data_IF_097515959952
#
_entry.id   IF_097515959952
#
_cell.length_a   1.000
_cell.length_b   1.000
_cell.length_c   1.000
_cell.angle_alpha   90.00
_cell.angle_beta   90.00
_cell.angle_gamma   90.00
#
_symmetry.space_group_name_H-M   'P 1'
#
loop_
_entity.id
_entity.type
_entity.pdbx_description
1 polymer ?
#
# COMPACT_ATOMS: atom_id res chain seq x y z
N UNK A 1 -2.23 2.09 98.42
CA UNK A 1 -2.25 1.16 98.10
C UNK A 1 -3.38 1.07 96.78
N UNK A 2 -3.11 1.51 95.25
CA UNK A 2 -4.50 1.07 94.26
C UNK A 2 -3.46 0.96 93.25
N UNK A 3 -3.39 -0.37 92.51
CA UNK A 3 -2.97 -0.91 91.29
C UNK A 3 -3.88 0.30 89.73
N UNK A 4 -3.14 0.75 89.41
CA UNK A 4 -3.95 1.74 87.83
C UNK A 4 -3.07 0.63 87.01
N UNK A 5 -4.29 -0.33 86.23
CA UNK A 5 -4.16 -1.22 85.06
C UNK A 5 -4.10 -0.15 84.18
N UNK A 6 -3.26 -0.29 82.98
CA UNK A 6 -3.02 0.61 81.65
C UNK A 6 -3.22 -0.59 80.89
N UNK A 7 -3.93 -0.34 79.90
CA UNK A 7 -4.56 -1.16 79.07
C UNK A 7 -4.46 -0.79 77.60
N UNK A 8 -3.13 -1.62 77.33
CA UNK A 8 -2.70 -1.58 75.50
C UNK A 8 -3.63 -1.82 74.40
N UNK A 9 -4.37 -1.00 74.07
CA UNK A 9 -4.91 -1.05 72.67
C UNK A 9 -4.03 -1.08 71.38
N UNK A 10 -3.45 -2.35 71.29
CA UNK A 10 -3.33 -2.81 69.69
C UNK A 10 -3.90 -2.94 68.73
N UNK A 11 -3.53 -1.64 67.99
CA UNK A 11 -4.50 -1.66 66.65
C UNK A 11 -4.15 -2.42 65.55
N UNK A 12 -4.71 -3.45 65.20
CA UNK A 12 -4.54 -3.93 64.00
C UNK A 12 -4.51 -3.65 62.65
N UNK A 13 -3.75 -3.60 61.85
CA UNK A 13 -4.05 -2.77 60.71
C UNK A 13 -3.86 -4.01 59.74
N UNK A 14 -5.23 -4.08 59.34
CA UNK A 14 -5.19 -4.75 58.05
C UNK A 14 -4.62 -3.98 56.99
N UNK A 15 -3.65 -4.69 56.21
CA UNK A 15 -2.62 -4.26 55.32
C UNK A 15 -3.67 -5.33 53.83
N UNK A 16 -4.58 -4.06 53.09
CA UNK A 16 -5.21 -4.25 52.31
C UNK A 16 -3.68 -4.91 51.31
N UNK A 17 -3.63 -5.83 51.01
CA UNK A 17 -2.91 -6.75 49.70
C UNK A 17 -3.48 -5.93 48.42
N UNK A 18 -3.39 -5.07 47.64
CA UNK A 18 -3.62 -4.96 46.37
C UNK A 18 -3.10 -5.50 45.53
N UNK A 19 -3.68 -7.40 45.39
CA UNK A 19 -3.06 -7.94 43.78
C UNK A 19 -3.02 -7.06 42.82
N UNK A 20 -2.08 -6.39 42.52
CA UNK A 20 -1.71 -6.18 41.47
C UNK A 20 -1.65 -7.52 40.60
N UNK A 21 -2.70 -7.49 39.74
CA UNK A 21 -2.97 -8.24 38.52
C UNK A 21 -1.93 -8.08 37.85
N UNK A 22 -0.73 -8.91 38.07
CA UNK A 22 0.26 -9.17 37.10
C UNK A 22 -0.09 -9.86 35.75
N UNK A 23 -0.70 -9.40 34.82
CA UNK A 23 -0.95 -9.86 33.26
C UNK A 23 -0.16 -10.30 33.05
N UNK A 24 -0.16 -11.34 32.08
CA UNK A 24 1.08 -12.03 31.60
C UNK A 24 1.13 -11.78 30.10
N UNK A 25 2.32 -10.03 30.15
CA UNK A 25 2.42 -9.37 29.21
C UNK A 25 2.95 -10.11 28.06
N UNK A 26 3.08 -11.71 28.15
CA UNK A 26 3.66 -12.19 26.64
C UNK A 26 2.49 -12.96 25.71
N UNK A 27 1.35 -13.11 26.20
CA UNK A 27 0.69 -14.12 25.59
C UNK A 27 -0.38 -13.95 24.59
N UNK A 28 -0.75 -12.67 24.56
CA UNK A 28 -1.81 -11.88 23.52
C UNK A 28 -0.89 -10.74 23.09
N UNK A 29 -1.37 -10.60 21.45
CA UNK A 29 -1.39 -9.20 20.43
C UNK A 29 -1.95 -8.04 21.35
N UNK A 30 -0.61 -7.25 21.42
CA UNK A 30 -0.70 -5.74 22.00
C UNK A 30 -1.29 -5.18 20.84
N UNK A 31 -1.42 -4.18 21.08
CA UNK A 31 -2.09 -3.10 20.08
C UNK A 31 -1.73 -1.93 20.42
N UNK A 32 -0.75 -0.89 19.75
CA UNK A 32 -0.65 0.69 20.13
C UNK A 32 -0.93 1.28 19.22
N UNK A 33 -1.94 2.55 19.24
CA UNK A 33 -2.60 3.43 18.33
C UNK A 33 -1.74 4.88 18.63
N UNK A 34 -0.98 5.30 17.52
CA UNK A 34 -0.56 6.77 17.59
C UNK A 34 -1.47 7.64 16.32
N UNK A 35 -2.08 8.60 16.85
CA UNK A 35 -3.35 9.36 16.33
C UNK A 35 -2.88 10.97 16.86
N UNK A 36 -1.90 10.91 17.64
CA UNK A 36 -1.74 12.35 17.58
C UNK A 36 -0.70 13.15 16.85
N UNK A 37 -1.14 14.50 17.04
CA UNK A 37 -1.05 15.15 15.63
C UNK A 37 0.41 15.47 15.32
N UNK A 38 0.88 15.00 15.90
CA UNK A 38 2.75 14.96 14.77
C UNK A 38 2.56 13.85 13.72
N UNK A 39 1.90 12.47 14.58
CA UNK A 39 2.00 11.52 13.27
C UNK A 39 0.83 11.85 12.13
N UNK A 40 -0.65 12.64 12.89
CA UNK A 40 -1.67 12.59 11.75
C UNK A 40 -0.89 13.44 10.50
N UNK A 41 -0.10 14.95 11.05
CA UNK A 41 0.36 15.81 10.75
C UNK A 41 1.65 15.45 9.41
N UNK A 42 2.01 13.87 9.24
CA UNK A 42 3.11 13.27 8.91
C UNK A 42 2.32 12.52 8.01
N UNK A 43 1.79 11.32 8.53
CA UNK A 43 1.52 10.44 7.57
C UNK A 43 0.15 10.44 7.42
N UNK A 44 -0.90 11.19 7.68
CA UNK A 44 -2.08 11.94 7.07
C UNK A 44 -3.39 10.83 7.57
N UNK A 45 -2.61 9.62 8.69
CA UNK A 45 -3.68 8.52 8.89
C UNK A 45 -3.03 7.81 9.92
N UNK A 46 -4.12 7.98 11.01
CA UNK A 46 -3.18 6.55 12.40
C UNK A 46 -2.39 5.43 12.09
N UNK A 47 -1.30 5.57 12.77
CA UNK A 47 -0.42 4.30 12.96
C UNK A 47 -0.19 3.72 13.65
N UNK A 48 -1.00 2.45 13.32
CA UNK A 48 -1.02 1.09 14.67
C UNK A 48 -0.07 -0.02 14.48
N UNK A 49 0.51 0.11 15.89
CA UNK A 49 1.17 -1.05 15.69
C UNK A 49 0.65 -2.40 16.35
N UNK A 50 0.91 -3.38 15.96
CA UNK A 50 0.22 -4.89 16.36
C UNK A 50 1.51 -5.62 16.67
N UNK A 51 1.89 -5.99 17.91
CA UNK A 51 2.82 -6.76 18.28
C UNK A 51 3.06 -7.86 19.20
N UNK A 52 3.67 -9.24 18.80
CA UNK A 52 3.63 -10.15 20.18
C UNK A 52 2.76 -10.71 19.46
N UNK A 53 2.43 -12.51 19.95
CA UNK A 53 1.65 -13.23 19.59
C UNK A 53 0.48 -13.45 18.51
N UNK A 54 -0.14 -13.72 17.77
CA UNK A 54 -1.91 -13.69 17.44
C UNK A 54 -2.47 -14.72 18.29
N UNK A 55 -2.89 -14.54 19.13
CA UNK A 55 -3.80 -15.02 19.83
C UNK A 55 -5.53 -15.00 19.49
N UNK A 56 -5.86 -16.11 19.80
CA UNK A 56 -7.04 -16.99 18.99
C UNK A 56 -8.45 -14.94 18.98
N UNK A 57 -8.16 -14.37 19.63
CA UNK A 57 -9.09 -13.51 20.28
C UNK A 57 -8.78 -12.08 19.64
N UNK A 58 -7.36 -12.34 19.07
CA UNK A 58 -6.94 -11.07 18.77
C UNK A 58 -7.65 -10.05 17.45
N UNK A 59 -8.34 -11.03 16.70
CA UNK A 59 -9.29 -10.74 15.64
C UNK A 59 -10.27 -9.57 16.44
N UNK A 60 -10.86 -10.33 17.44
CA UNK A 60 -12.05 -9.73 17.67
C UNK A 60 -11.68 -8.26 18.82
N UNK A 61 -10.80 -8.46 19.43
CA UNK A 61 -10.23 -7.01 20.04
C UNK A 61 -10.23 -5.58 18.75
N UNK A 62 -9.12 -6.23 18.15
CA UNK A 62 -8.98 -5.24 16.94
C UNK A 62 -9.98 -4.54 16.04
N UNK A 63 -10.86 -6.04 15.68
CA UNK A 63 -12.30 -5.46 14.94
C UNK A 63 -13.17 -4.55 15.79
N UNK A 64 -13.27 -4.46 17.18
CA UNK A 64 -13.58 -3.55 18.49
C UNK A 64 -13.08 -2.02 18.17
N UNK A 65 -11.95 -2.38 17.96
CA UNK A 65 -11.44 -0.74 18.00
C UNK A 65 -11.27 -0.23 16.44
N UNK A 66 -11.60 -0.96 15.47
CA UNK A 66 -12.06 -0.43 14.15
C UNK A 66 -13.61 0.02 14.31
N UNK A 67 -14.44 -0.95 14.39
CA UNK A 67 -16.18 -0.44 14.95
C UNK A 67 -15.92 0.67 15.58
N UNK A 68 -15.46 1.13 16.50
CA UNK A 68 -15.14 2.53 17.57
C UNK A 68 -14.33 3.66 16.59
N UNK A 69 -13.76 3.22 16.00
CA UNK A 69 -13.47 4.24 14.70
C UNK A 69 -11.93 4.69 15.45
N UNK A 70 -11.83 4.28 16.32
CA UNK A 70 -10.31 4.19 17.14
C UNK A 70 -9.44 3.78 15.76
N UNK A 71 -9.76 2.89 14.87
CA UNK A 71 -8.80 2.56 13.87
C UNK A 71 -9.29 3.05 12.74
N UNK A 72 -9.41 4.02 12.10
CA UNK A 72 -10.08 4.42 11.10
C UNK A 72 -10.02 4.03 9.91
N UNK A 73 -10.61 3.44 8.92
CA UNK A 73 -10.41 2.63 6.96
C UNK A 73 -9.13 3.95 6.54
N UNK A 74 -8.58 3.04 5.94
CA UNK A 74 -6.65 3.71 5.44
C UNK A 74 -5.77 3.66 6.08
N UNK A 75 -5.97 3.23 7.70
CA UNK A 75 -5.24 2.97 8.54
C UNK A 75 -3.54 2.50 8.06
N UNK A 76 -2.44 2.63 8.51
CA UNK A 76 -0.97 2.06 8.62
C UNK A 76 -1.32 1.32 9.97
N UNK A 77 -1.00 -0.28 9.46
CA UNK A 77 -0.67 -1.38 10.05
C UNK A 77 0.62 -2.00 10.08
N UNK A 78 1.36 -1.52 11.47
CA UNK A 78 2.94 -2.44 11.56
C UNK A 78 2.94 -3.58 12.31
N UNK A 79 3.22 -4.31 11.64
CA UNK A 79 3.43 -6.00 12.20
C UNK A 79 4.61 -6.25 12.97
N UNK A 80 4.46 -7.02 13.80
CA UNK A 80 5.99 -7.23 14.58
C UNK A 80 5.54 -8.66 15.43
N UNK A 81 5.43 -9.72 15.10
CA UNK A 81 4.75 -10.99 15.81
C UNK A 81 5.22 -12.32 14.90
N UNK A 82 5.59 -12.99 16.19
CA UNK A 82 6.54 -14.59 15.73
C UNK A 82 5.44 -15.68 14.91
N UNK A 83 4.17 -15.11 14.82
CA UNK A 83 3.14 -15.55 14.43
C UNK A 83 2.46 -16.19 15.60
N UNK A 84 1.56 -16.94 15.52
CA UNK A 84 0.28 -17.88 16.49
C UNK A 84 -0.81 -18.06 15.89
N UNK A 85 -1.79 -17.97 16.40
CA UNK A 85 -3.28 -18.84 15.68
C UNK A 85 -3.68 -18.49 13.93
N UNK A 86 -3.18 -19.22 13.25
CA UNK A 86 -3.85 -18.58 11.62
C UNK A 86 -5.13 -18.32 11.54
N UNK A 87 -6.43 -19.14 12.56
CA UNK A 87 -7.67 -18.02 12.10
C UNK A 87 -7.84 -16.80 12.49
N UNK A 88 -6.89 -16.94 13.42
CA UNK A 88 -6.87 -15.17 13.81
C UNK A 88 -6.04 -14.02 12.83
N UNK A 89 -5.39 -14.53 12.42
CA UNK A 89 -4.07 -14.14 11.29
C UNK A 89 -5.12 -13.62 10.27
N UNK A 90 -5.89 -14.85 9.63
CA UNK A 90 -6.72 -14.76 8.54
C UNK A 90 -7.63 -14.24 8.66
N UNK A 91 -8.32 -13.47 9.99
CA UNK A 91 -9.37 -12.84 10.33
C UNK A 91 -9.00 -11.26 10.29
N UNK A 92 -7.76 -11.21 10.78
CA UNK A 92 -6.61 -9.59 10.89
C UNK A 92 -6.76 -9.40 9.61
N UNK A 93 -6.75 -10.31 8.96
CA UNK A 93 -6.06 -10.22 7.39
C UNK A 93 -7.37 -9.42 6.57
N UNK A 94 -8.63 -10.25 6.78
CA UNK A 94 -9.81 -9.78 6.11
C UNK A 94 -10.42 -8.14 6.24
N UNK A 95 -9.72 -8.25 8.04
CA UNK A 95 -10.33 -6.78 8.56
C UNK A 95 -9.72 -5.65 8.04
N UNK A 96 -8.48 -5.76 7.45
CA UNK A 96 -7.50 -4.86 6.44
C UNK A 96 -7.65 -4.72 5.57
N UNK A 97 -8.45 -5.86 5.05
CA UNK A 97 -8.86 -5.36 3.32
C UNK A 97 -9.89 -4.52 3.45
N UNK A 98 -11.22 -5.37 4.25
CA UNK A 98 -11.98 -4.68 4.67
C UNK A 98 -11.54 -2.96 4.48
N UNK A 99 -11.59 -2.43 5.57
CA UNK A 99 -10.80 -1.46 5.92
C UNK A 99 -10.07 -0.65 4.70
N UNK A 100 -9.69 -0.78 3.78
CA UNK A 100 -8.73 -0.64 2.74
C UNK A 100 -6.87 -0.28 3.30
N UNK A 101 -6.62 -0.68 4.75
CA UNK A 101 -5.31 -0.51 5.17
C UNK A 101 -4.18 -0.93 4.48
N UNK A 102 -3.19 -0.16 4.91
CA UNK A 102 -1.91 -0.70 4.37
C UNK A 102 -1.15 -1.11 5.89
N UNK A 103 -0.58 -2.43 5.05
CA UNK A 103 0.39 -3.37 5.78
C UNK A 103 1.92 -2.83 5.85
N UNK A 104 2.81 -2.77 6.87
CA UNK A 104 3.98 -2.78 7.14
C UNK A 104 4.75 -3.97 7.96
N UNK A 105 5.83 -4.29 8.31
CA UNK A 105 6.98 -4.34 8.88
C UNK A 105 6.74 -3.35 10.08
N UNK A 106 6.99 -3.27 11.52
CA UNK A 106 7.51 -2.38 11.98
C UNK A 106 7.33 -2.75 13.61
N UNK A 107 8.61 -2.00 14.51
CA UNK A 107 8.01 -2.64 15.67
C UNK A 107 7.55 -0.70 16.32
N UNK A 108 6.93 -1.00 17.75
CA UNK A 108 6.44 0.56 18.12
C UNK A 108 6.95 1.32 18.53
N UNK A 109 7.04 2.71 18.25
CA UNK A 109 7.69 4.05 18.31
C UNK A 109 7.66 4.39 19.86
N UNK A 110 8.40 4.16 20.52
CA UNK A 110 8.19 4.71 22.18
C UNK A 110 8.26 6.26 22.02
N UNK A 111 7.82 6.76 23.23
CA UNK A 111 7.08 8.25 23.02
C UNK A 111 8.56 9.08 22.71
N UNK A 112 8.58 9.66 22.15
CA UNK A 112 8.95 11.30 21.37
C UNK A 112 10.47 11.36 22.42
N UNK A 113 10.60 11.09 23.73
CA UNK A 113 11.61 11.33 24.60
C UNK A 113 12.67 10.01 24.77
N UNK A 114 12.41 8.86 24.18
CA UNK A 114 13.57 7.84 23.49
C UNK A 114 14.43 7.75 22.57
N UNK A 115 15.37 7.21 22.60
CA UNK A 115 16.18 7.37 21.22
C UNK A 115 15.70 6.12 20.48
N UNK A 116 15.25 6.42 19.20
CA UNK A 116 14.92 5.67 18.23
C UNK A 116 16.00 4.67 17.72
N UNK A 117 16.03 3.44 18.64
CA UNK A 117 17.59 2.14 18.28
C UNK A 117 16.13 1.46 17.15
N UNK A 118 17.08 0.96 15.83
CA UNK A 118 16.27 0.29 15.16
C UNK A 118 15.95 -1.11 15.40
N UNK A 119 14.32 -1.28 16.31
CA UNK A 119 14.16 -2.37 16.26
C UNK A 119 13.87 -3.38 15.17
N UNK A 120 14.51 -4.38 14.91
CA UNK A 120 14.05 -5.50 13.46
C UNK A 120 12.62 -5.65 14.08
N UNK A 121 11.80 -6.06 13.04
CA UNK A 121 10.62 -6.43 12.86
C UNK A 121 10.67 -7.59 12.67
N UNK A 122 9.91 -8.40 13.07
CA UNK A 122 9.26 -10.05 12.09
C UNK A 122 7.96 -10.09 11.93
N UNK A 123 7.80 -10.65 10.77
CA UNK A 123 6.52 -11.44 10.54
C UNK A 123 6.23 -12.57 9.70
N UNK A 124 5.77 -13.86 11.05
CA UNK A 124 6.13 -14.85 10.53
C UNK A 124 4.71 -15.65 10.57
N UNK A 125 4.21 -16.95 10.04
CA UNK A 125 3.01 -17.79 10.46
C UNK A 125 1.60 -17.01 10.22
N UNK A 126 1.43 -16.95 11.28
CA UNK A 126 -0.59 -16.06 11.46
C UNK A 126 -0.07 -14.56 10.95
N UNK A 127 1.17 -13.92 11.45
CA UNK A 127 0.87 -12.81 10.84
C UNK A 127 1.85 -12.61 9.46
N UNK A 128 1.74 -13.57 9.01
CA UNK A 128 2.07 -13.37 6.75
C UNK A 128 0.89 -13.53 7.33
N UNK A 129 0.03 -14.15 7.22
CA UNK A 129 -1.52 -13.97 6.62
C UNK A 129 -1.97 -12.84 7.13
N UNK A 130 -1.55 -12.21 7.99
CA UNK A 130 -2.65 -10.93 8.19
C UNK A 130 -1.86 -9.94 7.48
N UNK A 131 -0.32 -10.32 7.49
CA UNK A 131 0.09 -8.86 6.42
C UNK A 131 -0.12 -9.02 4.88
N UNK A 132 -0.56 -10.23 4.42
CA UNK A 132 -1.28 -10.07 3.09
C UNK A 132 -2.77 -9.70 2.57
N UNK A 133 -3.00 -9.38 3.91
CA UNK A 133 -5.00 -8.68 4.27
C UNK A 133 -4.75 -7.09 3.32
N UNK A 134 -3.25 -6.50 3.75
CA UNK A 134 -3.49 -5.03 4.02
C UNK A 134 -3.74 -5.22 2.24
N UNK A 135 -4.41 -3.81 1.76
CA UNK A 135 -5.34 -3.64 0.30
C UNK A 135 -3.30 -2.93 -0.62
N UNK A 136 -2.80 -1.97 0.61
CA UNK A 136 -1.27 -2.15 0.05
C UNK A 136 -0.32 -2.39 0.91
N UNK A 137 0.63 -3.29 0.84
CA UNK A 137 1.55 -4.19 1.36
C UNK A 137 3.08 -3.37 1.19
N UNK A 138 3.66 -2.98 2.04
CA UNK A 138 4.91 -2.41 1.76
C UNK A 138 6.18 -3.63 2.22
N UNK A 139 7.03 -3.83 1.37
CA UNK A 139 7.75 -4.82 1.63
C UNK A 139 9.12 -4.07 2.70
N UNK A 140 9.41 -5.15 3.52
CA UNK A 140 10.68 -5.14 4.28
C UNK A 140 11.36 -3.85 4.45
N UNK A 141 11.70 -3.22 5.15
CA UNK A 141 12.87 -2.12 4.99
C UNK A 141 14.45 -2.44 5.90
N UNK A 142 15.23 -2.38 6.24
CA UNK A 142 16.63 -2.40 7.10
C UNK A 142 16.99 -3.65 7.62
N UNK A 143 16.52 -3.72 8.63
CA UNK A 143 16.80 -5.05 9.17
C UNK A 143 15.27 -5.84 9.83
N UNK A 144 14.16 -5.67 8.82
CA UNK A 144 12.88 -6.04 9.08
C UNK A 144 12.84 -7.60 8.53
N UNK A 145 12.10 -8.54 9.06
CA UNK A 145 12.22 -9.96 8.35
C UNK A 145 11.08 -10.48 8.01
N UNK A 146 10.36 -10.90 6.79
CA UNK A 146 9.29 -11.17 6.46
C UNK A 146 9.48 -13.04 6.14
N UNK A 147 8.46 -13.83 6.45
CA UNK A 147 8.79 -15.20 6.77
C UNK A 147 7.62 -15.47 6.29
N UNK A 148 7.47 -15.96 5.05
CA UNK A 148 6.30 -17.42 5.02
C UNK A 148 6.30 -18.59 4.95
N UNK A 149 5.52 -19.13 5.67
CA UNK A 149 5.31 -20.75 6.18
C UNK A 149 3.78 -21.44 5.48
N UNK A 150 4.27 -22.81 4.84
CA UNK A 150 3.15 -23.33 4.38
C UNK A 150 2.38 -23.80 5.90
N UNK A 151 0.88 -23.77 5.78
CA UNK A 151 -0.29 -24.37 6.61
C UNK A 151 -0.20 -26.15 6.77
N UNK A 152 0.59 -26.09 7.94
CA UNK A 152 0.15 -28.27 7.44
C UNK A 152 -1.71 -28.41 7.80
N UNK A 153 -1.82 -29.64 7.56
CA UNK A 153 -3.05 -29.85 7.64
C UNK A 153 -4.04 -29.50 6.48
N UNK A 154 -4.85 -30.35 5.56
CA UNK A 154 -5.41 -30.19 4.65
C UNK A 154 -6.98 -29.24 4.43
N UNK A 155 -7.46 -29.51 5.26
CA UNK A 155 -8.29 -28.20 5.66
C UNK A 155 -8.13 -26.80 5.60
N UNK A 156 -6.86 -26.55 6.80
CA UNK A 156 -6.41 -25.50 6.80
C UNK A 156 -5.70 -25.03 5.95
N UNK A 157 -4.82 -25.92 5.02
CA UNK A 157 -4.10 -25.30 4.05
C UNK A 157 -5.41 -25.15 3.31
N UNK A 158 -6.37 -25.65 2.81
CA UNK A 158 -7.37 -25.12 1.70
C UNK A 158 -7.97 -23.57 2.00
N UNK A 159 -7.86 -23.66 2.90
CA UNK A 159 -8.75 -21.82 4.07
C UNK A 159 -7.68 -21.02 3.59
N UNK A 160 -6.55 -21.51 3.92
CA UNK A 160 -5.29 -20.32 4.00
C UNK A 160 -4.92 -20.24 2.63
N UNK A 161 -5.10 -21.41 1.33
CA UNK A 161 -5.08 -21.04 -0.14
C UNK A 161 -6.42 -19.93 -0.83
N UNK A 162 -7.44 -20.44 -0.08
CA UNK A 162 -7.98 -19.72 -0.46
C UNK A 162 -8.06 -18.30 -0.48
N UNK A 163 -7.91 -17.83 0.88
CA UNK A 163 -7.82 -16.44 1.81
C UNK A 163 -6.86 -15.97 0.80
N UNK A 164 -5.10 -16.15 0.74
CA UNK A 164 -4.61 -16.06 -0.36
C UNK A 164 -4.69 -15.27 -1.76
N UNK A 165 -5.42 -15.87 -2.09
CA UNK A 165 -6.13 -15.83 -3.72
C UNK A 165 -7.04 -14.68 -3.38
N UNK A 166 -8.33 -14.60 -2.64
CA UNK A 166 -9.49 -13.77 -2.47
C UNK A 166 -8.01 -12.59 -2.14
N UNK A 167 -6.98 -12.39 -1.55
CA UNK A 167 -6.19 -10.85 -0.83
C UNK A 167 -5.36 -10.76 -2.37
N UNK A 168 -5.29 -11.78 -3.48
CA UNK A 168 -4.38 -11.34 -4.87
C UNK A 168 -3.09 -11.49 -4.43
N UNK A 169 -2.89 -12.76 -3.70
CA UNK A 169 -1.60 -13.16 -3.62
C UNK A 169 -1.32 -14.78 -4.23
N UNK A 170 -0.69 -14.93 -4.94
CA UNK A 170 -0.07 -16.15 -5.41
C UNK A 170 0.21 -17.50 -3.93
N UNK A 171 -0.38 -18.35 -3.89
CA UNK A 171 -0.63 -18.93 -2.44
C UNK A 171 1.02 -19.95 -2.80
N UNK A 172 1.65 -19.90 -3.92
CA UNK A 172 3.05 -20.94 -3.94
C UNK A 172 4.35 -19.84 -3.29
N UNK A 173 3.79 -18.51 -3.08
CA UNK A 173 5.14 -18.04 -2.39
C UNK A 173 4.88 -18.05 -0.96
N UNK A 174 3.67 -18.93 -0.37
CA UNK A 174 4.01 -19.58 1.06
C UNK A 174 4.53 -20.94 1.13
N UNK A 175 5.36 -21.33 -0.18
CA UNK A 175 5.73 -22.42 -0.27
C UNK A 175 4.72 -23.77 0.06
N UNK A 176 5.34 -25.12 -0.50
CA UNK A 176 4.24 -26.34 -0.64
C UNK A 176 3.53 -26.39 1.03
N UNK A 177 2.74 -27.34 1.51
CA UNK A 177 1.98 -28.03 2.65
C UNK A 177 3.21 -29.20 3.36
N UNK A 178 3.99 -29.53 2.38
CA UNK A 178 4.83 -31.15 2.76
C UNK A 178 6.36 -30.79 4.13
N UNK A 179 6.49 -28.67 3.47
CA UNK A 179 7.73 -28.24 4.64
C UNK A 179 6.76 -27.47 5.45
N UNK A 180 7.55 -27.73 6.99
CA UNK A 180 7.61 -27.00 7.99
C UNK A 180 8.47 -25.48 8.22
N UNK A 181 9.41 -25.55 6.97
CA UNK A 181 10.56 -24.48 7.47
C UNK A 181 9.83 -22.81 7.04
N UNK A 182 10.35 -21.98 7.38
CA UNK A 182 9.88 -20.74 7.20
C UNK A 182 10.95 -20.40 6.19
N UNK A 183 10.87 -20.12 4.82
CA UNK A 183 10.86 -18.92 3.70
C UNK A 183 11.23 -17.89 4.31
N UNK A 184 12.54 -17.62 3.75
CA UNK A 184 12.81 -15.96 4.46
C UNK A 184 12.78 -15.13 2.68
N UNK A 185 11.61 -13.99 3.17
CA UNK A 185 11.67 -13.21 1.87
C UNK A 185 12.17 -12.24 1.83
N UNK A 186 13.27 -11.62 0.98
CA UNK A 186 13.65 -9.89 0.94
C UNK A 186 12.57 -9.19 0.12
N UNK A 187 12.61 -7.93 0.23
CA UNK A 187 11.91 -7.20 -0.17
C UNK A 187 11.64 -7.45 -1.68
N UNK A 188 12.39 -7.60 -2.79
CA UNK A 188 12.91 -7.89 -3.72
C UNK A 188 11.96 -8.89 -4.52
N UNK A 189 12.06 -9.84 -3.91
CA UNK A 189 10.98 -11.65 -3.75
C UNK A 189 10.06 -11.20 -3.63
N UNK A 190 9.66 -10.46 -2.27
CA UNK A 190 8.24 -9.82 -2.08
C UNK A 190 7.54 -8.95 -3.21
N UNK A 191 8.16 -8.34 -3.77
CA UNK A 191 8.02 -7.25 -4.85
C UNK A 191 7.77 -8.41 -6.35
N UNK A 192 8.29 -9.24 -6.50
CA UNK A 192 8.62 -9.84 -8.15
C UNK A 192 7.19 -11.02 -7.78
N UNK A 193 6.84 -11.56 -6.30
CA UNK A 193 6.07 -12.31 -6.32
C UNK A 193 4.94 -12.03 -5.95
N UNK A 194 4.81 -10.63 -5.95
CA UNK A 194 3.39 -9.65 -5.83
C UNK A 194 2.37 -9.18 -4.47
N UNK A 195 3.82 -10.26 -3.32
CA UNK A 195 3.30 -9.97 -2.05
C UNK A 195 3.24 -8.92 -1.72
N UNK A 196 4.01 -8.03 -1.69
CA UNK A 196 4.51 -6.84 -1.75
C UNK A 196 3.97 -5.67 -2.95
N UNK A 197 3.37 -4.78 -2.90
CA UNK A 197 2.72 -3.73 -3.81
C UNK A 197 3.33 -2.77 -3.82
N UNK A 198 4.08 -2.11 -2.10
CA UNK A 198 4.88 -1.07 -2.24
C UNK A 198 3.67 0.08 -2.40
N UNK A 199 2.09 0.44 -2.13
CA UNK A 199 1.30 0.84 -2.25
C UNK A 199 0.58 1.94 -3.72
N UNK A 200 0.90 0.46 -4.74
CA UNK A 200 0.60 0.59 -5.30
C UNK A 200 -0.08 -0.89 -6.30
N UNK A 201 -1.71 -0.62 -6.57
CA UNK A 201 -2.31 -1.91 -7.43
C UNK A 201 -1.30 -2.38 -9.12
N UNK A 202 -1.46 -3.36 -9.37
CA UNK A 202 -1.78 -3.77 -10.56
C UNK A 202 -2.36 -2.51 -11.68
N UNK A 203 -2.07 -2.02 -12.44
CA UNK A 203 -2.60 -1.62 -13.51
C UNK A 203 -3.41 -2.32 -14.25
N UNK A 204 -4.77 -1.49 -15.05
CA UNK A 204 -5.41 -2.08 -15.94
C UNK A 204 -6.03 -1.43 -16.74
N UNK A 205 -6.35 -2.03 -18.18
CA UNK A 205 -6.46 -1.30 -19.55
C UNK A 205 -7.75 -1.71 -19.51
N UNK A 206 -8.83 0.32 -20.33
CA UNK A 206 -9.59 -0.55 -20.83
C UNK A 206 -9.55 0.43 -22.01
N UNK A 207 -10.28 -0.27 -23.41
CA UNK A 207 -10.44 0.53 -24.40
C UNK A 207 -11.59 1.11 -24.28
N UNK A 208 -11.74 2.31 -25.04
CA UNK A 208 -13.08 3.52 -24.76
C UNK A 208 -13.31 4.44 -25.80
N UNK A 209 -14.27 4.29 -26.54
CA UNK A 209 -14.86 5.85 -28.14
C UNK A 209 -13.78 6.65 -27.45
N UNK A 210 -13.30 7.62 -29.05
CA UNK A 210 -12.89 8.94 -28.77
C UNK A 210 -13.27 9.28 -30.04
N UNK A 211 -13.07 10.80 -30.23
CA UNK A 211 -13.49 11.16 -31.29
C UNK A 211 -12.45 11.31 -32.56
N UNK A 212 -12.97 10.53 -33.53
CA UNK A 212 -12.37 10.02 -34.36
C UNK A 212 -11.55 8.88 -34.25
N UNK A 213 -11.24 8.19 -33.01
CA UNK A 213 -10.40 7.03 -33.03
C UNK A 213 -10.83 5.92 -31.84
N UNK A 214 -9.75 5.33 -31.44
CA UNK A 214 -10.16 4.40 -30.33
C UNK A 214 -9.04 4.78 -29.03
N UNK A 215 -9.49 4.98 -27.82
CA UNK A 215 -8.55 5.60 -26.81
C UNK A 215 -8.32 3.93 -25.80
N UNK A 216 -7.11 4.18 -25.25
CA UNK A 216 -7.12 3.17 -23.97
C UNK A 216 -7.14 4.36 -23.22
N UNK A 217 -7.40 3.68 -22.05
CA UNK A 217 -7.46 4.08 -20.63
C UNK A 217 -6.36 3.24 -19.79
N UNK A 218 -5.72 3.40 -19.36
CA UNK A 218 -4.49 2.94 -18.00
C UNK A 218 -4.93 3.25 -16.89
N UNK A 219 -5.41 2.49 -16.02
CA UNK A 219 -5.63 3.22 -14.12
C UNK A 219 -4.66 2.31 -13.49
N UNK A 220 -4.66 2.80 -12.47
CA UNK A 220 -3.52 2.26 -11.14
C UNK A 220 -4.20 2.71 -9.96
N UNK A 221 -4.66 2.33 -8.97
CA UNK A 221 -5.10 2.59 -7.66
C UNK A 221 -3.52 2.50 -6.82
N UNK A 222 -3.23 3.93 -6.23
CA UNK A 222 -2.23 3.93 -5.43
C UNK A 222 -2.90 4.60 -4.21
N UNK A 223 -1.52 4.36 -3.20
CA UNK A 223 -2.00 4.97 -1.91
C UNK A 223 -2.21 6.38 -1.54
N UNK A 224 -1.30 7.03 -2.63
CA UNK A 224 -2.00 8.24 -2.77
C UNK A 224 -2.98 8.99 -3.85
N UNK A 225 -3.44 7.89 -4.49
CA UNK A 225 -5.35 8.25 -5.04
C UNK A 225 -5.08 7.29 -6.34
N UNK A 226 -5.79 7.33 -7.32
CA UNK A 226 -6.33 7.00 -8.56
C UNK A 226 -5.74 7.33 -9.70
N UNK A 227 -4.25 6.79 -10.25
CA UNK A 227 -3.63 7.47 -11.24
C UNK A 227 -4.24 6.80 -12.73
N UNK A 228 -4.02 7.53 -13.66
CA UNK A 228 -4.90 7.43 -15.32
C UNK A 228 -3.89 7.61 -15.94
N UNK A 229 -3.75 7.19 -17.00
CA UNK A 229 -2.81 7.28 -18.57
C UNK A 229 -4.36 7.00 -19.37
N UNK A 230 -4.59 8.29 -20.22
CA UNK A 230 -5.25 8.52 -21.15
C UNK A 230 -4.42 8.54 -22.39
N UNK A 231 -4.56 7.32 -23.32
CA UNK A 231 -4.10 7.03 -24.83
C UNK A 231 -4.91 7.62 -25.92
N UNK A 232 -4.50 8.55 -26.79
CA UNK A 232 -5.28 8.67 -27.49
C UNK A 232 -4.93 8.93 -28.77
N UNK A 233 -5.38 7.32 -29.90
CA UNK A 233 -5.30 7.90 -31.31
C UNK A 233 -5.44 9.57 -31.80
N UNK A 234 -4.74 10.48 -32.77
CA UNK A 234 -4.88 10.93 -34.20
C UNK A 234 -4.18 10.53 -35.09
N UNK A 235 -4.68 10.90 -36.82
CA UNK A 235 -4.05 11.08 -37.59
C UNK A 235 -2.39 11.50 -37.68
N UNK A 236 -1.53 12.30 -37.06
CA UNK A 236 -0.62 13.11 -37.20
C UNK A 236 0.12 12.93 -35.49
N UNK A 237 -0.51 11.52 -34.39
CA UNK A 237 0.35 11.38 -33.97
C UNK A 237 -0.63 10.71 -32.33
N UNK A 238 0.05 10.84 -31.18
CA UNK A 238 -0.87 10.17 -30.03
C UNK A 238 -0.82 11.99 -28.93
N UNK A 239 -2.42 11.75 -28.31
CA UNK A 239 -1.82 12.61 -27.54
C UNK A 239 -1.96 11.58 -25.95
N UNK A 240 -1.21 11.73 -25.21
CA UNK A 240 -0.88 11.41 -23.76
C UNK A 240 -1.97 12.46 -22.45
N UNK A 241 -3.07 11.69 -21.70
CA UNK A 241 -3.51 12.40 -20.91
C UNK A 241 -3.32 12.23 -19.49
N UNK A 242 -2.63 12.49 -18.32
CA UNK A 242 -2.49 12.35 -16.93
C UNK A 242 -3.74 12.67 -16.45
N UNK A 243 -4.31 11.83 -15.43
CA UNK A 243 -5.20 12.27 -14.57
C UNK A 243 -4.97 11.82 -13.09
N UNK A 244 -4.16 12.68 -12.46
CA UNK A 244 -3.87 12.54 -11.30
C UNK A 244 -4.73 12.46 -9.74
N UNK A 245 -5.31 12.10 -9.62
CA UNK A 245 -6.86 12.23 -8.90
C UNK A 245 -6.07 11.50 -6.69
N UNK A 246 -5.52 12.97 -6.53
CA UNK A 246 -4.97 13.34 -4.88
C UNK A 246 -5.80 14.34 -4.13
N UNK A 247 -7.11 14.14 -4.44
CA UNK A 247 -7.76 15.35 -3.54
C UNK A 247 -7.90 16.93 -3.72
N UNK A 248 -8.93 17.82 -3.80
CA UNK A 248 -9.29 18.66 -4.58
C UNK A 248 -7.84 19.62 -4.40
N UNK A 249 -7.59 19.73 -2.90
CA UNK A 249 -6.80 21.01 -1.78
C UNK A 249 -4.96 20.42 -2.51
N UNK A 250 -4.73 19.49 -2.25
CA UNK A 250 -3.64 18.86 -2.87
C UNK A 250 -3.46 19.03 -4.31
N UNK A 251 -4.21 18.60 -5.15
CA UNK A 251 -4.31 18.77 -6.37
C UNK A 251 -4.12 20.33 -7.31
N UNK A 252 -4.94 21.13 -6.20
CA UNK A 252 -4.83 23.07 -5.97
C UNK A 252 -3.44 23.28 -6.03
N UNK A 253 -2.70 22.83 -4.61
CA UNK A 253 -1.57 23.35 -4.28
C UNK A 253 -0.32 22.94 -4.93
N UNK A 254 -0.70 21.71 -6.09
CA UNK A 254 0.64 21.13 -6.80
C UNK A 254 0.78 22.21 -8.14
N UNK A 255 -0.65 22.01 -8.56
CA UNK A 255 -0.48 22.93 -9.93
C UNK A 255 -0.29 24.41 -10.01
N UNK A 256 -0.39 25.31 -8.65
CA UNK A 256 0.08 26.38 -8.22
C UNK A 256 1.69 26.49 -8.35
N UNK A 257 2.35 25.44 -7.89
CA UNK A 257 3.60 24.82 -7.96
C UNK A 257 4.20 24.47 -8.98
N UNK A 258 3.80 23.46 -10.05
CA UNK A 258 4.26 23.36 -11.23
C UNK A 258 4.55 24.45 -12.21
N UNK A 259 5.35 24.43 -12.83
CA UNK A 259 5.74 24.88 -14.02
C UNK A 259 6.07 24.45 -15.27
N UNK A 260 5.86 23.32 -15.22
CA UNK A 260 6.19 22.40 -16.77
C UNK A 260 5.49 21.04 -16.19
N UNK A 261 5.24 20.34 -17.71
CA UNK A 261 4.95 19.07 -17.39
C UNK A 261 5.16 17.88 -18.20
N UNK A 262 5.57 16.66 -18.17
CA UNK A 262 6.49 15.86 -19.40
C UNK A 262 5.51 14.63 -18.86
N UNK A 263 6.17 13.48 -20.14
CA UNK A 263 5.79 11.95 -19.67
C UNK A 263 7.13 11.16 -19.71
N UNK A 264 7.11 10.62 -19.23
CA UNK A 264 8.29 8.84 -19.80
C UNK A 264 8.30 8.40 -20.19
N UNK A 265 8.43 7.34 -21.19
CA UNK A 265 8.80 6.16 -21.63
C UNK A 265 9.96 5.95 -21.34
N UNK A 266 9.91 4.52 -20.68
CA UNK A 266 10.81 3.77 -19.88
C UNK A 266 12.29 4.75 -19.30
N UNK A 267 12.00 5.22 -18.77
CA UNK A 267 12.72 6.95 -17.77
C UNK A 267 13.49 7.50 -18.83
N UNK A 268 12.91 7.92 -20.17
CA UNK A 268 13.26 8.73 -20.84
C UNK A 268 12.02 9.86 -21.53
N UNK A 269 12.07 11.23 -21.44
CA UNK A 269 10.87 11.60 -22.04
C UNK A 269 10.54 11.40 -23.71
N UNK A 270 8.87 11.59 -23.14
CA UNK A 270 8.46 11.15 -24.81
C UNK A 270 8.20 12.12 -25.39
N UNK A 271 8.14 13.11 -25.24
CA UNK A 271 7.77 14.08 -26.13
C UNK A 271 9.39 15.70 -25.41
N UNK A 272 9.58 16.40 -25.92
CA UNK A 272 9.72 17.98 -25.55
C UNK A 272 9.10 18.50 -24.44
N UNK A 273 9.43 19.21 -23.64
CA UNK A 273 8.79 19.81 -22.36
C UNK A 273 7.78 20.73 -22.71
N UNK A 274 6.48 20.68 -21.81
CA UNK A 274 5.31 21.30 -22.48
C UNK A 274 4.79 22.43 -21.07
N UNK A 275 4.92 23.55 -21.40
CA UNK A 275 4.64 24.26 -20.15
C UNK A 275 3.05 24.64 -20.10
N UNK A 276 2.09 24.74 -21.21
CA UNK A 276 1.03 24.81 -21.33
C UNK A 276 -0.67 24.46 -21.08
N UNK A 277 -0.84 23.37 -20.60
CA UNK A 277 -1.97 22.39 -20.27
C UNK A 277 -1.80 21.69 -18.42
N UNK A 278 -1.48 22.26 -17.52
CA UNK A 278 -2.03 21.92 -16.77
C UNK A 278 -2.77 22.91 -15.60
N UNK A 279 -4.03 21.52 -15.26
CA UNK A 279 -5.04 22.13 -14.61
C UNK A 279 -5.66 20.98 -13.16
N UNK A 280 -6.86 21.74 -12.88
CA UNK A 280 -7.26 21.06 -11.53
C UNK A 280 -8.89 20.65 -12.26
N UNK A 281 -9.10 19.67 -12.30
CA UNK A 281 -10.75 18.79 -12.63
C UNK A 281 -10.75 17.79 -11.40
N UNK A 282 -11.88 18.65 -10.40
CA UNK A 282 -12.06 18.06 -9.27
C UNK A 282 -11.09 17.76 -8.24
N UNK A 283 -10.99 16.20 -8.07
CA UNK A 283 -9.88 16.21 -6.75
C UNK A 283 -8.65 15.71 -8.06
N UNK A 284 -8.50 15.89 -8.95
CA UNK A 284 -7.75 15.98 -10.02
C UNK A 284 -6.45 16.79 -10.21
N UNK A 285 -5.30 16.67 -10.89
CA UNK A 285 -4.12 17.22 -11.48
C UNK A 285 -4.95 16.40 -12.97
N UNK A 286 -4.78 17.31 -14.10
CA UNK A 286 -4.80 17.06 -15.26
C UNK A 286 -3.88 17.61 -15.97
N UNK A 287 -3.30 16.79 -17.46
CA UNK A 287 -2.23 17.73 -18.31
C UNK A 287 -2.08 16.32 -19.35
N UNK A 288 -1.86 17.23 -20.49
CA UNK A 288 -1.91 16.42 -21.51
C UNK A 288 -1.26 16.83 -22.94
N UNK A 289 -0.12 16.14 -23.21
CA UNK A 289 1.23 16.38 -24.16
C UNK A 289 0.92 15.38 -24.93
N UNK A 290 0.96 15.86 -26.73
CA UNK A 290 0.94 15.10 -27.96
C UNK A 290 2.19 14.57 -27.96
N UNK A 291 2.22 13.61 -28.50
CA UNK A 291 3.51 12.45 -28.51
C UNK A 291 3.38 12.23 -30.12
N UNK A 292 4.82 12.29 -30.88
CA UNK A 292 4.97 11.80 -32.08
C UNK A 292 4.65 10.56 -32.99
N UNK A 293 4.45 10.93 -33.86
CA UNK A 293 4.22 9.19 -34.14
C UNK A 293 5.56 8.13 -34.44
N UNK A 294 6.70 8.43 -34.28
CA UNK A 294 8.23 7.75 -34.27
C UNK A 294 7.84 7.28 -32.47
N UNK A 295 7.40 7.99 -32.17
CA UNK A 295 7.46 7.39 -30.11
C UNK A 295 6.22 6.38 -30.20
N UNK A 296 5.53 6.18 -31.39
CA UNK A 296 4.10 4.99 -31.05
C UNK A 296 5.28 3.88 -31.10
N UNK A 297 6.18 3.63 -31.74
CA UNK A 297 7.00 2.48 -31.87
C UNK A 297 7.52 1.89 -30.30
N UNK A 298 7.76 2.45 -29.51
CA UNK A 298 8.24 2.40 -27.84
C UNK A 298 7.09 1.70 -26.79
N UNK A 299 5.92 2.77 -27.20
CA UNK A 299 5.03 1.54 -26.96
C UNK A 299 4.38 -0.02 -26.73
N UNK A 300 4.92 -0.55 -27.36
CA UNK A 300 5.20 -2.36 -27.12
C UNK A 300 5.91 -2.76 -26.12
N UNK A 301 6.86 -1.73 -26.31
CA UNK A 301 8.48 -2.49 -25.23
C UNK A 301 8.32 -1.52 -24.41
N UNK A 302 7.20 -0.66 -23.91
CA UNK A 302 7.26 -0.10 -22.79
C UNK A 302 7.26 -0.98 -21.14
N UNK A 303 8.59 -1.10 -20.54
CA UNK A 303 8.11 -1.41 -19.17
C UNK A 303 7.81 -0.16 -18.09
N UNK A 304 7.96 0.57 -18.51
CA UNK A 304 7.28 1.79 -17.30
C UNK A 304 6.82 2.77 -18.45
N UNK A 305 5.66 3.76 -17.97
CA UNK A 305 5.37 5.35 -18.68
C UNK A 305 5.05 5.71 -17.42
N UNK A 306 5.15 7.21 -16.87
CA UNK A 306 5.25 7.86 -15.89
C UNK A 306 5.07 9.37 -16.47
N UNK A 307 4.31 10.06 -15.51
CA UNK A 307 3.86 11.25 -15.90
C UNK A 307 4.03 12.31 -14.61
N UNK A 308 4.86 13.35 -14.90
CA UNK A 308 5.45 14.36 -14.26
C UNK A 308 5.14 15.54 -13.92
N UNK A 309 4.78 16.57 -12.84
CA UNK A 309 5.17 18.20 -12.98
C UNK A 309 6.17 18.18 -11.94
N UNK A 310 6.87 19.26 -12.59
CA UNK A 310 8.23 19.77 -12.02
C UNK A 310 8.35 21.39 -11.92
N UNK A 311 8.63 22.17 -10.92
CA UNK A 311 9.11 23.21 -10.16
C UNK A 311 9.55 23.75 -11.34
N UNK A 312 9.68 25.02 -11.02
CA UNK A 312 10.78 26.30 -11.76
C UNK A 312 12.28 25.78 -11.58
N UNK A 313 12.33 25.10 -11.13
CA UNK A 313 14.05 24.60 -10.95
C UNK A 313 14.09 23.50 -11.26
N UNK A 314 12.99 22.48 -11.90
CA UNK A 314 13.26 21.12 -11.82
C UNK A 314 13.76 19.84 -10.55
N UNK A 315 14.34 20.72 -9.56
CA UNK A 315 14.81 20.19 -8.38
C UNK A 315 13.22 19.01 -7.23
N UNK A 316 12.35 19.23 -7.91
CA UNK A 316 11.45 18.77 -7.20
C UNK A 316 10.35 18.27 -8.70
N UNK A 317 9.65 17.25 -8.48
CA UNK A 317 8.86 16.42 -9.26
C UNK A 317 7.64 15.85 -8.64
N UNK A 318 6.49 15.47 -9.03
CA UNK A 318 5.47 15.01 -8.15
C UNK A 318 4.84 14.52 -9.53
N UNK A 319 4.31 13.34 -9.54
CA UNK A 319 3.10 13.00 -10.19
C UNK A 319 3.44 11.25 -10.04
N UNK A 320 3.37 10.53 -11.00
CA UNK A 320 3.34 9.02 -10.93
C UNK A 320 3.75 8.43 -11.51
N UNK A 321 4.39 6.96 -11.72
CA UNK A 321 4.41 5.96 -12.69
C UNK A 321 3.76 5.12 -12.49
N UNK A 322 3.41 3.87 -13.72
CA UNK A 322 3.20 2.67 -13.77
C UNK A 322 3.99 1.53 -14.36
N UNK A 323 4.00 0.66 -14.03
CA UNK A 323 4.71 -0.77 -14.75
C UNK A 323 3.55 -1.07 -16.31
N UNK A 324 4.06 -1.67 -16.84
CA UNK A 324 3.66 -1.47 -18.34
C UNK A 324 3.44 -3.21 -18.47
N UNK A 325 4.27 -3.96 -17.85
CA UNK A 325 4.22 -5.16 -17.87
C UNK A 325 2.73 -5.95 -17.90
N UNK A 326 1.77 -5.85 -16.71
CA UNK A 326 0.22 -6.27 -16.69
C UNK A 326 -0.77 -6.03 -17.88
N UNK A 327 -0.15 -4.52 -18.86
CA UNK A 327 -1.25 -4.17 -19.66
C UNK A 327 -0.31 -3.96 -21.10
N UNK A 328 0.96 -5.02 -21.39
CA UNK A 328 1.29 -4.98 -22.39
C UNK A 328 0.89 -5.47 -23.44
N UNK A 329 -0.14 -6.21 -23.43
CA UNK A 329 -1.27 -6.50 -24.85
C UNK A 329 -1.94 -5.84 -25.15
N UNK A 330 -2.83 -5.27 -24.32
CA UNK A 330 -3.10 -3.73 -24.51
C UNK A 330 -2.57 -2.69 -25.36
N UNK A 331 -1.36 -2.54 -25.04
CA UNK A 331 -0.12 -1.58 -25.32
C UNK A 331 0.04 -1.83 -27.00
N UNK A 332 0.14 -2.80 -27.25
CA UNK A 332 0.59 -3.24 -28.73
C UNK A 332 -0.21 -3.45 -29.10
N UNK A 333 -1.76 -3.78 -28.74
CA UNK A 333 -3.16 -3.77 -29.82
C UNK A 333 -3.41 -2.46 -29.93
N UNK A 334 -3.03 -1.49 -28.85
CA UNK A 334 -3.18 0.17 -29.32
C UNK A 334 -2.26 0.47 -30.14
N UNK A 335 -1.10 0.65 -29.97
CA UNK A 335 -0.10 0.69 -30.79
C UNK A 335 0.00 0.61 -32.45
N UNK A 336 -0.71 -0.82 -32.69
CA UNK A 336 -0.79 -1.40 -34.06
C UNK A 336 -1.88 -0.60 -34.57
N UNK A 337 -3.20 -0.63 -33.71
CA UNK A 337 -4.11 0.27 -34.48
C UNK A 337 -3.92 1.54 -34.66
N UNK A 338 -3.18 2.73 -33.62
CA UNK A 338 -2.70 3.89 -34.18
C UNK A 338 -1.88 3.94 -34.97
N UNK A 339 -0.91 3.04 -35.67
CA UNK A 339 -0.12 2.75 -36.92
C UNK A 339 -0.88 2.63 -38.21
N UNK A 340 -2.13 1.95 -37.92
CA UNK A 340 -3.01 1.66 -39.13
C UNK A 340 -3.78 2.71 -39.29
N UNK A 341 -4.06 3.30 -38.61
CA UNK A 341 -5.07 4.95 -38.67
C UNK A 341 -4.41 6.20 -39.28
N UNK A 342 -2.85 6.32 -38.64
CA UNK A 342 -1.88 7.03 -39.52
C UNK A 342 -1.45 6.81 -40.99
N UNK A 343 -1.42 5.43 -41.39
CA UNK A 343 -1.55 4.95 -42.57
C UNK A 343 -2.59 5.17 -43.70
N UNK A 344 -3.90 5.09 -43.51
CA UNK A 344 -4.83 5.13 -44.06
C UNK A 344 -4.94 6.61 -44.21
N UNK A 345 -4.93 7.65 -43.43
CA UNK A 345 -4.69 8.96 -43.45
C UNK A 345 -4.12 9.56 -44.52
N UNK A 346 -2.85 8.84 -44.80
CA UNK A 346 -1.76 9.46 -45.54
C UNK A 346 -2.03 8.77 -46.94
N UNK A 347 -3.01 7.58 -47.10
CA UNK A 347 -3.49 7.26 -48.38
C UNK A 347 -4.33 8.19 -49.06
N UNK A 348 -5.25 8.62 -47.83
CA UNK A 348 -6.30 9.49 -48.85
C UNK A 348 -6.24 11.13 -49.29
N UNK A 349 -5.06 11.52 -49.13
CA UNK A 349 -4.59 13.18 -48.74
C UNK A 349 -3.59 12.53 -50.30
N UNK A 350 -3.28 11.54 -50.60
CA UNK A 350 -2.20 11.60 -52.17
C UNK A 350 -3.50 11.26 -53.34
#
# INVERSE_FOLDING_TARGET
MLLGGAATMQAHAQGASRGAAQGTSGSQLAVQVNDDRITLSVAKVPQVYLYGPIDADAAQRVGALIQSRKIPPNSDIYLNSPGGDLAAGIALGRLFRAGNMTTHLGSPRRTATQPIFPKSSQCVDACAYAYAGGLFRWAPTGSDRFGAQPVAGNASAATATAYLKDMGVDPQVFGNASSSEVTWLDAEQMRKDGLANNGRLTPTAVYGPANGGTSLTLTQLARDGEHRLILQCHPDGLSITANYAIGADRARQMVARATHSYFEINDKPAAEDNHANISTVGSSVVFTQSIPLAQLSQLPSAYLMAAWLADRGGSVRYGFWMEMDPVRNELRSFSSGCQQMAKQTSTTKG
#
